data_IF_354581517844
#
_entry.id   IF_354581517844
#
_cell.length_a   1.000
_cell.length_b   1.000
_cell.length_c   1.000
_cell.angle_alpha   90.00
_cell.angle_beta   90.00
_cell.angle_gamma   90.00
#
_symmetry.space_group_name_H-M   'P 1'
#
loop_
_entity.id
_entity.type
_entity.pdbx_description
1 polymer ?
#
# COMPACT_ATOMS: atom_id res chain seq x y z
N UNK A 1 -3.63 17.21 -9.38
CA UNK A 1 -2.59 16.42 -10.27
C UNK A 1 -2.93 15.33 -11.07
N UNK A 2 -2.52 15.27 -12.63
CA UNK A 2 -3.08 14.69 -13.15
C UNK A 2 -2.05 13.42 -13.93
N UNK A 3 -2.33 12.00 -13.53
CA UNK A 3 -1.77 10.59 -13.47
C UNK A 3 -2.15 9.95 -14.57
N UNK A 4 -1.58 9.53 -15.81
CA UNK A 4 -1.57 8.32 -16.58
C UNK A 4 -1.49 6.91 -16.34
N UNK A 5 -2.29 6.24 -16.33
CA UNK A 5 -2.00 4.51 -15.64
C UNK A 5 -2.00 3.57 -17.07
N UNK A 6 -1.46 2.75 -17.50
CA UNK A 6 -1.58 2.01 -18.32
C UNK A 6 -1.32 0.32 -17.91
N UNK A 7 -1.99 -0.37 -17.29
CA UNK A 7 -1.02 -2.02 -16.46
C UNK A 7 -1.68 -2.74 -17.65
N UNK A 8 -0.58 -3.40 -18.04
CA UNK A 8 -1.12 -5.35 -18.81
C UNK A 8 -0.92 -6.28 -17.93
N UNK A 9 -1.60 -7.39 -17.54
CA UNK A 9 -0.76 -8.56 -16.70
C UNK A 9 -1.59 -9.43 -17.56
N UNK A 10 -1.01 -10.34 -17.52
CA UNK A 10 -1.51 -12.42 -18.49
C UNK A 10 -0.94 -13.67 -17.24
N UNK A 11 -1.72 -14.28 -17.57
CA UNK A 11 -1.73 -15.18 -16.67
C UNK A 11 -2.18 -16.38 -17.34
N UNK A 12 -1.45 -17.49 -16.99
CA UNK A 12 -2.18 -18.75 -17.20
C UNK A 12 -2.60 -20.47 -15.95
N UNK A 13 -3.96 -20.00 -16.03
CA UNK A 13 -4.18 -21.71 -14.96
C UNK A 13 -4.35 -22.59 -15.80
N UNK A 14 -3.81 -23.75 -15.52
CA UNK A 14 -4.11 -25.27 -16.11
C UNK A 14 -5.18 -25.80 -15.69
N UNK A 15 -5.56 -25.36 -14.24
CA UNK A 15 -6.83 -25.79 -14.04
C UNK A 15 -7.73 -25.00 -13.66
N UNK A 16 -9.22 -25.03 -13.67
CA UNK A 16 -10.45 -24.08 -13.55
C UNK A 16 -10.05 -23.75 -11.99
N UNK A 17 -9.35 -22.33 -11.61
CA UNK A 17 -9.02 -21.52 -10.57
C UNK A 17 -10.13 -20.48 -10.16
N UNK A 18 -10.26 -20.43 -9.06
CA UNK A 18 -10.56 -19.08 -8.51
C UNK A 18 -9.63 -18.12 -7.61
N UNK A 19 -9.69 -16.87 -8.19
CA UNK A 19 -8.44 -15.83 -7.72
C UNK A 19 -9.31 -14.20 -7.68
N UNK A 20 -8.84 -13.61 -6.66
CA UNK A 20 -8.77 -12.51 -6.41
C UNK A 20 -8.35 -11.34 -7.53
N UNK A 21 -8.50 -10.55 -8.52
CA UNK A 21 -7.47 -9.60 -8.71
C UNK A 21 -8.16 -7.76 -8.15
N UNK A 22 -6.82 -7.60 -7.37
CA UNK A 22 -7.01 -5.73 -7.55
C UNK A 22 -5.95 -5.10 -8.34
N UNK A 23 -6.11 -4.31 -8.81
CA UNK A 23 -5.36 -3.66 -9.82
C UNK A 23 -5.87 -1.80 -10.37
N UNK A 24 -7.19 -2.03 -10.19
CA UNK A 24 -8.62 -0.87 -9.95
C UNK A 24 -8.11 0.45 -9.23
N UNK A 25 -7.69 1.69 -9.42
CA UNK A 25 -7.58 2.82 -8.97
C UNK A 25 -8.91 3.20 -8.20
N UNK A 26 -8.60 3.33 -6.60
CA UNK A 26 -9.92 3.40 -6.29
C UNK A 26 -10.73 4.74 -6.52
N UNK A 27 -11.99 4.92 -6.75
CA UNK A 27 -12.37 6.52 -6.95
C UNK A 27 -13.36 7.03 -5.37
N UNK A 28 -12.08 7.51 -4.67
CA UNK A 28 -11.86 8.30 -3.46
C UNK A 28 -12.24 9.93 -3.25
N UNK A 29 -12.86 10.75 -2.85
CA UNK A 29 -12.67 12.51 -2.77
C UNK A 29 -11.08 13.07 -2.82
N UNK A 30 -10.14 12.48 -2.59
CA UNK A 30 -8.73 12.99 -2.95
C UNK A 30 -8.44 12.40 -4.96
N UNK A 31 -9.44 11.54 -5.25
CA UNK A 31 -8.82 10.98 -6.45
C UNK A 31 -10.03 10.32 -7.74
N UNK A 32 -10.24 11.05 -8.65
CA UNK A 32 -11.01 11.04 -9.43
C UNK A 32 -10.16 10.53 -11.07
N UNK A 33 -11.37 9.30 -11.17
CA UNK A 33 -11.15 8.54 -12.48
C UNK A 33 -11.92 8.78 -13.52
N UNK A 34 -11.39 8.50 -14.85
CA UNK A 34 -11.68 8.74 -16.29
C UNK A 34 -11.12 7.78 -16.78
N UNK A 35 -11.60 7.19 -17.99
CA UNK A 35 -11.06 6.62 -19.01
C UNK A 35 -12.06 5.28 -19.16
N UNK A 36 -11.39 4.80 -20.19
CA UNK A 36 -11.85 2.78 -20.28
C UNK A 36 -11.87 2.05 -19.13
N UNK A 37 -11.35 2.35 -17.99
CA UNK A 37 -11.14 1.36 -17.05
C UNK A 37 -10.31 -0.14 -17.15
N UNK A 38 -11.19 -0.82 -16.47
CA UNK A 38 -10.50 -2.42 -16.44
C UNK A 38 -11.65 -3.48 -17.36
N UNK A 39 -10.54 -3.93 -18.39
CA UNK A 39 -11.57 -4.90 -19.34
C UNK A 39 -10.01 -6.07 -19.51
N UNK A 40 -11.38 -6.89 -19.13
CA UNK A 40 -10.96 -8.95 -18.70
C UNK A 40 -10.98 -9.62 -19.57
N UNK A 41 -10.27 -11.19 -19.60
CA UNK A 41 -10.63 -11.65 -20.20
C UNK A 41 -11.89 -12.17 -19.97
N UNK A 42 -12.76 -13.12 -21.06
CA UNK A 42 -13.72 -14.19 -20.42
C UNK A 42 -13.67 -14.96 -19.37
N UNK A 43 -14.27 -14.97 -18.48
CA UNK A 43 -14.39 -15.85 -17.09
C UNK A 43 -15.10 -16.51 -17.17
N UNK A 44 -15.56 -18.01 -16.18
CA UNK A 44 -16.77 -18.31 -15.88
C UNK A 44 -17.22 -17.77 -15.08
N UNK A 45 -16.81 -16.86 -14.23
CA UNK A 45 -17.12 -16.33 -12.93
C UNK A 45 -16.42 -15.13 -13.23
N UNK A 46 -17.48 -13.56 -12.38
CA UNK A 46 -17.09 -12.78 -12.79
C UNK A 46 -17.64 -11.88 -11.06
N UNK A 47 -17.19 -11.37 -10.20
CA UNK A 47 -17.61 -10.62 -9.03
C UNK A 47 -16.94 -9.48 -8.60
N UNK A 48 -17.68 -7.83 -8.33
CA UNK A 48 -16.84 -6.82 -7.96
C UNK A 48 -17.54 -7.12 -6.40
N UNK A 49 -16.15 -6.49 -5.23
CA UNK A 49 -16.42 -6.83 -4.19
C UNK A 49 -15.26 -5.14 -3.81
N UNK A 50 -16.36 -5.01 -2.61
CA UNK A 50 -15.41 -4.02 -1.60
C UNK A 50 -14.27 -4.56 -1.40
N UNK A 51 -13.28 -3.34 -1.97
CA UNK A 51 -11.97 -3.56 -0.55
C UNK A 51 -11.97 -3.33 0.53
N UNK A 52 -10.69 -3.45 1.63
CA UNK A 52 -10.94 -3.06 2.51
C UNK A 52 -11.16 -1.72 3.19
N UNK A 53 -11.98 -1.41 4.20
CA UNK A 53 -12.09 0.25 4.28
C UNK A 53 -13.31 0.62 3.04
N UNK A 54 -13.77 0.20 2.36
CA UNK A 54 -14.47 0.45 1.13
C UNK A 54 -13.60 1.25 0.31
N UNK A 55 -12.17 1.21 0.15
CA UNK A 55 -11.36 1.82 -0.74
C UNK A 55 -10.90 0.87 -1.48
N UNK A 56 -11.34 0.91 -2.39
CA UNK A 56 -10.76 0.07 -4.17
C UNK A 56 -12.35 -0.96 -4.07
N UNK A 57 -11.50 -1.29 -5.20
CA UNK A 57 -12.45 -3.01 -5.88
C UNK A 57 -11.69 -4.11 -5.37
N UNK A 58 -12.24 -5.48 -5.59
CA UNK A 58 -11.32 -6.76 -6.05
C UNK A 58 -12.66 -6.96 -6.56
N UNK A 59 -11.86 -7.78 -7.70
CA UNK A 59 -12.90 -8.91 -8.95
C UNK A 59 -12.38 -10.21 -8.78
N UNK A 60 -13.64 -10.66 -8.10
CA UNK A 60 -13.49 -12.06 -7.90
C UNK A 60 -13.48 -13.19 -9.30
N UNK A 61 -12.68 -14.02 -9.59
CA UNK A 61 -12.65 -14.39 -10.99
C UNK A 61 -12.67 -15.98 -10.85
N UNK A 62 -12.87 -16.51 -11.87
CA UNK A 62 -12.78 -18.02 -12.03
C UNK A 62 -12.43 -17.96 -13.79
N UNK A 63 -11.12 -18.61 -13.62
CA UNK A 63 -10.69 -18.99 -15.16
C UNK A 63 -9.92 -20.11 -15.20
N UNK A 64 -10.30 -21.02 -16.49
CA UNK A 64 -9.26 -22.24 -16.43
C UNK A 64 -8.69 -21.26 -18.57
N UNK A 65 -7.48 -21.51 -18.45
CA UNK A 65 -6.45 -21.36 -19.38
C UNK A 65 -5.62 -20.09 -19.64
N UNK A 66 -5.56 -19.63 -20.29
CA UNK A 66 -5.18 -17.87 -20.49
C UNK A 66 -6.39 -16.79 -20.00
N UNK A 67 -5.65 -15.83 -19.17
CA UNK A 67 -6.61 -15.25 -18.40
C UNK A 67 -5.09 -13.17 -18.84
N UNK A 68 -5.91 -12.25 -19.34
CA UNK A 68 -5.46 -11.08 -19.51
C UNK A 68 -6.41 -10.08 -18.74
N UNK A 69 -6.02 -8.95 -18.10
CA UNK A 69 -6.57 -7.76 -17.48
C UNK A 69 -5.70 -6.50 -18.39
N UNK A 70 -6.39 -6.13 -18.54
CA UNK A 70 -6.06 -4.66 -19.38
C UNK A 70 -6.25 -3.19 -18.37
N UNK A 71 -5.94 -2.70 -18.24
CA UNK A 71 -6.36 -1.36 -17.18
C UNK A 71 -5.90 -0.31 -17.90
N UNK A 72 -6.58 0.97 -18.30
CA UNK A 72 -6.31 2.04 -18.98
C UNK A 72 -7.64 3.37 -18.00
N UNK A 73 -6.35 4.46 -17.40
CA UNK A 73 -7.66 5.72 -16.37
C UNK A 73 -6.47 6.63 -16.54
N UNK A 74 -6.68 7.83 -16.71
CA UNK A 74 -6.45 9.26 -16.07
C UNK A 74 -6.85 9.84 -14.56
N UNK A 75 -6.27 9.47 -13.79
CA UNK A 75 -6.46 10.28 -12.46
C UNK A 75 -6.13 11.57 -12.35
N UNK A 76 -7.39 12.14 -11.82
CA UNK A 76 -7.06 13.81 -10.93
C UNK A 76 -7.05 13.39 -9.48
N UNK A 77 -6.09 13.76 -9.13
CA UNK A 77 -5.46 13.73 -7.67
C UNK A 77 -5.49 14.87 -7.42
N UNK A 78 -6.07 15.42 -6.59
CA UNK A 78 -6.74 16.70 -5.31
C UNK A 78 -6.17 16.00 -4.32
N UNK A 79 -4.97 16.04 -3.55
CA UNK A 79 -4.36 15.71 -2.29
C UNK A 79 -3.95 16.45 -1.40
N UNK A 80 -4.30 16.84 0.09
CA UNK A 80 -4.06 17.79 0.76
C UNK A 80 -2.88 17.68 1.16
N UNK A 81 -1.26 18.20 0.85
CA UNK A 81 0.05 17.97 1.17
C UNK A 81 -0.16 19.01 2.61
N UNK A 82 0.51 18.22 3.39
CA UNK A 82 0.79 18.69 4.94
C UNK A 82 2.80 18.16 5.37
N UNK A 83 3.14 19.61 5.75
CA UNK A 83 4.36 18.80 6.67
C UNK A 83 3.78 17.54 7.55
N UNK A 84 4.30 16.26 7.65
CA UNK A 84 4.41 15.23 8.31
C UNK A 84 4.79 15.77 9.30
N UNK A 85 5.82 16.19 9.11
CA UNK A 85 6.58 16.73 10.32
C UNK A 85 6.38 17.31 11.81
N UNK A 86 5.82 18.01 11.23
CA UNK A 86 5.02 19.58 11.93
C UNK A 86 3.94 18.59 12.58
N UNK A 87 2.99 17.41 12.43
CA UNK A 87 1.34 16.55 13.18
C UNK A 87 2.17 16.13 14.16
N UNK A 88 1.05 16.23 15.15
CA UNK A 88 1.43 15.63 16.24
C UNK A 88 0.19 14.12 16.08
N UNK A 89 0.75 13.04 17.18
CA UNK A 89 -0.14 12.13 17.47
C UNK A 89 -1.20 12.25 18.31
N UNK A 90 -2.32 11.61 18.48
CA UNK A 90 -3.34 11.58 18.66
C UNK A 90 -3.17 10.62 19.79
N UNK A 91 -3.57 10.73 20.84
CA UNK A 91 -3.19 10.06 22.50
C UNK A 91 -4.41 8.37 21.90
N UNK A 92 -3.55 7.65 22.01
CA UNK A 92 -4.70 6.03 21.57
C UNK A 92 -5.99 6.12 22.62
N UNK A 93 -6.24 6.88 23.22
CA UNK A 93 -7.76 6.70 24.09
C UNK A 93 -8.52 8.02 23.33
N UNK A 94 -8.25 8.72 22.27
CA UNK A 94 -9.08 9.58 21.37
C UNK A 94 -8.63 9.34 19.67
N UNK A 95 -8.31 7.88 19.69
CA UNK A 95 -8.45 7.57 17.98
C UNK A 95 -9.72 7.53 18.21
N UNK A 96 -10.34 7.32 16.73
CA UNK A 96 -11.22 7.24 16.05
C UNK A 96 -11.36 5.44 15.38
N UNK A 97 -12.73 4.90 16.15
CA UNK A 97 -13.06 3.71 15.83
C UNK A 97 -12.07 3.08 14.97
N UNK A 98 -12.45 3.66 13.73
CA UNK A 98 -11.77 2.92 12.38
C UNK A 98 -10.18 2.49 12.28
N UNK A 99 -9.42 3.52 12.84
CA UNK A 99 -8.27 3.18 13.13
C UNK A 99 -7.72 2.13 13.68
N UNK A 100 -8.57 1.61 14.64
CA UNK A 100 -8.02 1.07 16.23
C UNK A 100 -7.49 -0.35 15.33
N UNK A 101 -7.99 -1.32 14.44
CA UNK A 101 -7.55 -2.08 13.91
C UNK A 101 -6.09 -1.83 13.11
N UNK A 102 -5.50 -0.80 12.54
CA UNK A 102 -4.52 -0.17 12.40
C UNK A 102 -3.36 -0.66 13.09
N UNK A 103 -3.72 -0.56 14.53
CA UNK A 103 -2.96 -0.67 15.55
C UNK A 103 -2.32 -2.07 15.53
N UNK A 104 -3.22 -2.96 15.68
CA UNK A 104 -2.60 -4.55 15.95
C UNK A 104 -2.03 -5.50 14.46
N UNK A 105 -1.14 -5.83 15.17
CA UNK A 105 -0.18 -7.18 14.60
C UNK A 105 -0.89 -7.53 13.61
N UNK A 106 -0.16 -7.84 11.99
CA UNK A 106 -1.11 -8.59 10.77
C UNK A 106 0.01 -9.58 10.37
N UNK A 107 -0.54 -10.31 9.59
CA UNK A 107 0.94 -11.42 9.24
C UNK A 107 1.79 -11.06 9.08
N UNK A 108 2.15 -9.63 8.29
CA UNK A 108 3.86 -9.36 8.20
C UNK A 108 3.93 -8.04 8.67
N UNK A 109 3.37 -7.71 9.58
CA UNK A 109 3.58 -6.44 10.57
C UNK A 109 3.80 -7.29 11.67
N UNK A 110 4.70 -7.66 12.43
CA UNK A 110 4.43 -7.84 13.61
C UNK A 110 5.22 -6.64 14.79
N UNK A 111 4.06 -5.95 15.01
CA UNK A 111 4.55 -4.46 15.95
C UNK A 111 4.88 -4.85 17.23
N UNK A 112 4.49 -5.35 17.80
CA UNK A 112 4.70 -6.17 19.45
C UNK A 112 6.22 -6.74 19.55
N UNK A 113 7.24 -7.14 18.45
CA UNK A 113 8.45 -6.93 18.63
C UNK A 113 9.24 -6.03 18.26
N UNK A 114 8.55 -4.84 17.84
CA UNK A 114 9.74 -3.70 17.44
C UNK A 114 9.76 -2.34 18.19
N UNK A 115 8.64 -3.17 19.69
CA UNK A 115 8.38 -1.61 20.59
C UNK A 115 9.63 -1.48 21.41
N UNK A 116 11.00 -1.86 21.88
CA UNK A 116 11.68 -1.79 22.32
C UNK A 116 13.08 -1.15 21.26
N UNK A 117 12.89 -1.37 20.11
CA UNK A 117 13.81 -0.79 19.46
C UNK A 117 13.48 0.48 18.81
N UNK A 118 11.81 0.81 18.39
CA UNK A 118 11.74 2.29 18.51
C UNK A 118 11.28 3.30 19.66
N UNK A 119 11.53 2.28 20.48
CA UNK A 119 11.84 3.09 21.81
C UNK A 119 13.07 3.92 22.16
N UNK A 120 14.25 3.05 21.68
CA UNK A 120 15.36 3.36 22.05
C UNK A 120 15.92 4.18 21.15
N UNK A 121 15.50 4.22 19.55
CA UNK A 121 16.02 5.32 18.07
C UNK A 121 15.51 5.90 18.37
N UNK A 122 14.09 6.28 19.00
CA UNK A 122 13.14 7.37 18.47
C UNK A 122 12.24 8.21 19.71
N UNK A 123 12.50 7.30 20.67
CA UNK A 123 11.67 7.75 21.92
C UNK A 123 11.53 9.22 22.12
N UNK A 124 12.60 10.22 21.86
CA UNK A 124 12.78 11.51 21.84
C UNK A 124 11.75 12.34 21.30
N UNK A 125 11.58 11.49 19.90
CA UNK A 125 10.97 12.44 19.04
C UNK A 125 9.29 11.58 18.97
N UNK A 126 8.23 12.16 18.88
CA UNK A 126 6.37 11.97 18.67
C UNK A 126 6.05 12.33 17.78
N UNK A 127 4.80 12.12 17.34
CA UNK A 127 4.26 12.36 15.68
C UNK A 127 4.39 11.84 14.88
N UNK A 128 4.29 12.87 13.79
CA UNK A 128 4.69 12.94 12.28
C UNK A 128 6.14 13.26 12.08
N UNK A 129 7.29 13.89 13.56
CA UNK A 129 8.76 13.90 13.48
C UNK A 129 9.25 12.76 13.52
N UNK A 130 8.42 11.48 14.54
CA UNK A 130 8.78 10.09 14.58
C UNK A 130 8.49 9.61 13.84
N UNK A 131 7.94 9.54 12.61
CA UNK A 131 7.18 8.63 11.52
C UNK A 131 8.06 9.12 10.41
N UNK A 132 8.77 10.36 10.20
CA UNK A 132 9.38 10.90 9.15
C UNK A 132 10.84 10.20 9.55
N UNK A 133 11.68 10.58 10.75
CA UNK A 133 13.05 9.91 11.32
C UNK A 133 12.59 8.10 10.95
N UNK A 134 11.47 7.47 11.16
CA UNK A 134 11.63 5.91 11.08
C UNK A 134 11.23 5.69 9.55
N UNK A 135 10.72 6.79 8.49
CA UNK A 135 10.86 6.23 6.72
C UNK A 135 12.47 6.58 6.51
N UNK A 136 13.28 7.79 6.95
CA UNK A 136 14.37 8.06 6.73
C UNK A 136 15.22 6.89 7.40
N UNK A 137 15.28 6.75 8.56
CA UNK A 137 16.22 5.79 9.23
C UNK A 137 16.14 4.09 7.84
N UNK A 138 14.70 4.28 7.55
CA UNK A 138 14.34 2.68 6.80
C UNK A 138 15.12 2.72 5.15
N UNK A 139 15.36 4.03 4.87
CA UNK A 139 15.54 4.52 3.69
C UNK A 139 16.89 4.42 3.85
N UNK A 140 17.79 4.73 4.79
CA UNK A 140 19.06 4.69 5.07
C UNK A 140 19.77 3.17 5.26
N UNK A 141 18.81 2.59 5.81
CA UNK A 141 19.41 1.11 6.28
C UNK A 141 19.02 -0.30 5.56
N UNK A 142 18.41 0.10 4.46
CA UNK A 142 17.71 -0.86 3.75
C UNK A 142 18.36 -0.33 2.02
N UNK A 143 18.58 -1.78 1.97
CA UNK A 143 19.14 -2.18 -0.02
C UNK A 143 18.16 -2.45 -0.84
N UNK A 144 17.88 -1.70 -1.54
CA UNK A 144 16.47 -2.09 -2.61
C UNK A 144 17.00 -3.22 -3.57
N UNK A 145 16.40 -4.77 -3.18
CA UNK A 145 17.03 -5.42 -4.05
C UNK A 145 15.83 -6.72 -4.55
N UNK A 146 15.53 -6.43 -5.99
CA UNK A 146 14.41 -7.27 -6.30
C UNK A 146 15.04 -8.63 -6.10
N UNK A 147 13.97 -9.76 -5.64
CA UNK A 147 14.26 -11.32 -5.46
C UNK A 147 14.92 -11.52 -4.37
N UNK A 148 14.81 -10.35 -3.31
CA UNK A 148 15.71 -10.73 -1.87
C UNK A 148 14.58 -11.16 -1.17
N UNK A 149 13.23 -11.04 -1.87
CA UNK A 149 11.96 -11.48 -0.68
C UNK A 149 11.26 -12.04 -1.60
N UNK A 150 10.53 -12.78 -0.49
CA UNK A 150 9.00 -13.42 -1.24
C UNK A 150 7.74 -13.35 -0.55
N UNK A 151 7.07 -13.97 -0.75
CA UNK A 151 5.45 -13.82 -0.81
C UNK A 151 5.12 -14.00 1.38
N UNK A 152 6.17 -14.99 1.68
CA UNK A 152 6.50 -15.17 3.10
C UNK A 152 6.42 -14.43 3.89
N UNK A 153 7.92 -13.36 3.55
CA UNK A 153 8.54 -12.56 4.05
C UNK A 153 7.74 -11.56 4.60
N UNK A 154 8.15 -11.50 6.08
CA UNK A 154 7.64 -10.42 7.15
C UNK A 154 8.64 -8.86 7.43
N UNK A 155 7.90 -7.97 7.85
CA UNK A 155 8.66 -6.94 8.48
C UNK A 155 10.18 -7.01 9.34
N UNK A 156 9.74 -8.09 10.17
CA UNK A 156 10.51 -8.52 11.10
C UNK A 156 12.09 -8.95 10.07
N UNK A 157 11.50 -10.14 9.11
CA UNK A 157 12.72 -10.92 8.29
C UNK A 157 13.20 -9.56 7.77
N UNK A 158 12.48 -8.55 7.20
CA UNK A 158 13.47 -7.82 6.16
C UNK A 158 13.94 -7.03 6.55
N UNK A 159 13.80 -6.35 8.05
CA UNK A 159 14.53 -5.83 9.45
C UNK A 159 16.01 -6.76 9.71
N UNK A 160 15.38 -7.45 9.74
CA UNK A 160 16.78 -8.42 9.67
C UNK A 160 17.71 -8.60 9.01
N UNK A 161 17.38 -8.95 7.24
CA UNK A 161 18.23 -8.65 6.42
C UNK A 161 18.44 -7.74 5.31
N UNK A 162 18.10 -6.42 6.21
CA UNK A 162 18.41 -5.19 5.68
C UNK A 162 17.99 -5.03 3.70
N UNK A 163 17.40 -5.75 3.60
CA UNK A 163 17.18 -5.78 2.14
C UNK A 163 15.82 -5.89 1.99
N UNK A 164 15.40 -5.45 0.66
CA UNK A 164 13.39 -5.96 0.35
C UNK A 164 13.52 -4.92 -0.82
N UNK A 165 11.98 -5.11 -1.70
CA UNK A 165 11.21 -4.21 -2.48
C UNK A 165 10.11 -3.56 -1.77
N UNK A 166 9.68 -2.48 -2.22
CA UNK A 166 8.76 -1.73 -2.02
C UNK A 166 7.35 -1.92 -0.89
N UNK A 167 7.31 -3.25 -1.05
CA UNK A 167 5.89 -4.12 -0.38
C UNK A 167 7.51 -4.10 1.21
N UNK A 168 8.30 -4.76 1.12
CA UNK A 168 9.19 -5.01 2.79
C UNK A 168 8.93 -3.48 3.62
N UNK A 169 9.65 -2.43 2.63
CA UNK A 169 9.47 -1.31 3.05
C UNK A 169 8.66 -0.88 3.82
N UNK A 170 7.49 -0.89 2.92
CA UNK A 170 5.81 -0.46 3.56
C UNK A 170 5.29 -1.17 4.91
N UNK A 171 6.14 -2.37 4.85
CA UNK A 171 5.41 -3.04 6.06
C UNK A 171 6.48 -2.44 7.42
N UNK A 172 7.42 -2.48 7.11
CA UNK A 172 8.75 -2.03 8.10
C UNK A 172 8.17 -0.56 8.37
N UNK A 173 7.96 -0.08 7.87
CA UNK A 173 7.47 1.32 8.01
C UNK A 173 6.03 1.36 8.91
N UNK A 174 4.99 0.53 8.56
CA UNK A 174 3.71 0.51 9.10
C UNK A 174 3.80 -0.23 10.10
N UNK A 175 4.71 -1.40 10.72
CA UNK A 175 5.35 -2.11 11.83
C UNK A 175 6.35 -1.25 13.17
N UNK A 176 6.56 -0.49 12.88
CA UNK A 176 7.63 0.54 13.40
C UNK A 176 6.40 1.84 13.72
N UNK A 177 5.58 2.63 12.88
CA UNK A 177 4.05 3.21 13.48
C UNK A 177 3.33 2.49 14.43
N UNK A 178 3.20 1.53 14.30
CA UNK A 178 2.27 0.71 15.16
C UNK A 178 2.89 0.61 16.41
N UNK A 179 3.98 0.15 16.42
CA UNK A 179 5.16 -0.05 17.46
C UNK A 179 4.87 1.04 18.51
N UNK A 180 4.96 2.40 17.65
CA UNK A 180 4.93 4.01 18.62
C UNK A 180 3.42 4.06 19.21
N UNK A 181 2.88 3.24 18.78
CA UNK A 181 1.47 3.63 18.73
C UNK A 181 0.27 4.38 18.16
N UNK A 182 1.05 4.49 16.82
CA UNK A 182 0.54 4.92 15.93
C UNK A 182 -0.02 4.42 14.66
N UNK A 183 -1.22 4.22 14.20
CA UNK A 183 -2.17 3.54 13.75
C UNK A 183 -1.62 3.53 12.07
N UNK A 184 -1.13 2.56 11.29
CA UNK A 184 -0.75 2.73 9.83
C UNK A 184 -1.00 1.29 8.89
N UNK A 185 -1.62 1.41 7.97
CA UNK A 185 -1.98 0.85 6.78
C UNK A 185 -1.45 0.88 5.52
N UNK A 186 -1.58 -0.64 5.37
CA UNK A 186 -0.51 -0.75 3.65
C UNK A 186 -1.57 0.05 2.67
N UNK A 187 -0.15 0.18 1.41
CA UNK A 187 -1.11 0.64 0.19
C UNK A 187 -0.57 -0.02 -1.04
N UNK A 188 -1.75 -0.42 -1.57
CA UNK A 188 -0.95 -0.49 -2.95
C UNK A 188 -1.29 0.84 -3.52
N UNK A 189 -0.46 0.49 -4.71
CA UNK A 189 -0.53 2.04 -5.77
C UNK A 189 0.25 1.93 -7.11
N UNK A 190 -0.03 3.06 -8.01
CA UNK A 190 0.60 3.24 -8.71
C UNK A 190 1.23 4.56 -8.85
N UNK A 191 2.58 4.97 -9.75
CA UNK A 191 3.77 5.98 -9.11
C UNK A 191 4.61 6.18 -10.54
N UNK A 192 4.12 7.38 -10.72
CA UNK A 192 5.25 7.64 -11.92
C UNK A 192 6.62 7.52 -11.89
N UNK A 193 7.08 7.30 -10.89
CA UNK A 193 8.98 7.26 -10.45
C UNK A 193 9.44 5.98 -10.32
N UNK A 194 8.74 5.14 -9.86
CA UNK A 194 8.87 3.52 -9.79
C UNK A 194 9.59 3.16 -10.39
N UNK A 195 10.86 2.74 -10.63
CA UNK A 195 11.68 2.23 -11.16
C UNK A 195 12.27 1.22 -10.85
N UNK A 196 12.77 -0.20 -12.10
CA UNK A 196 11.56 -0.10 -12.89
C UNK A 196 10.21 -0.26 -12.68
N UNK A 197 9.41 0.47 -13.77
CA UNK A 197 8.08 0.72 -13.43
C UNK A 197 7.31 -0.97 -13.18
N UNK A 198 6.90 -0.48 -11.93
CA UNK A 198 5.47 -1.53 -11.82
C UNK A 198 4.66 -1.44 -10.77
N UNK A 199 3.93 -2.17 -10.47
CA UNK A 199 3.09 -1.88 -8.79
C UNK A 199 4.06 -1.49 -7.88
N UNK A 200 3.71 -0.81 -7.41
CA UNK A 200 4.24 0.11 -5.90
C UNK A 200 3.44 -0.03 -4.45
N UNK A 201 3.67 -0.45 -3.35
CA UNK A 201 3.43 -0.70 -2.22
C UNK A 201 4.37 0.61 -1.27
N UNK A 202 3.34 1.32 -0.51
CA UNK A 202 3.92 2.71 0.77
C UNK A 202 2.78 2.33 2.12
N UNK A 203 3.33 3.17 2.78
CA UNK A 203 2.66 2.82 3.93
C UNK A 203 1.53 4.61 4.10
N UNK A 204 0.48 4.11 4.75
CA UNK A 204 -0.31 5.60 5.27
C UNK A 204 0.10 5.31 6.77
N UNK A 205 0.05 6.63 7.10
CA UNK A 205 -0.47 6.90 9.00
C UNK A 205 -1.29 7.68 9.03
N UNK A 206 -2.05 7.37 10.50
CA UNK A 206 -2.93 8.08 10.58
C UNK A 206 -2.13 9.54 11.96
N UNK A 207 -2.34 10.66 11.91
CA UNK A 207 -2.25 11.51 12.64
C UNK A 207 -2.84 12.77 13.05
N UNK A 208 -3.13 13.34 14.35
CA UNK A 208 -3.70 14.36 14.70
C UNK A 208 -3.61 15.30 13.06
N UNK A 209 -5.29 16.15 12.94
CA UNK A 209 -4.83 17.46 12.13
C UNK A 209 -4.65 18.08 12.62
N UNK A 210 -4.23 19.52 11.14
CA UNK A 210 -3.65 20.55 11.79
C UNK A 210 -4.58 21.85 12.35
N UNK A 211 -5.87 21.39 12.47
CA UNK A 211 -7.00 22.26 12.88
C UNK A 211 -6.75 22.04 13.95
N UNK A 212 -6.36 20.90 14.72
CA UNK A 212 -6.41 20.83 16.46
C UNK A 212 -7.67 20.42 17.37
N UNK A 213 -8.38 19.95 16.47
CA UNK A 213 -10.05 19.44 17.04
C UNK A 213 -10.02 18.17 17.86
N UNK A 214 -9.96 17.72 18.63
CA UNK A 214 -10.05 16.56 19.39
C UNK A 214 -10.87 15.20 19.25
N UNK A 215 -9.85 14.47 18.41
CA UNK A 215 -10.63 13.14 17.73
C UNK A 215 -10.45 13.37 16.28
N UNK A 216 -10.40 14.37 15.57
CA UNK A 216 -9.81 14.73 14.22
C UNK A 216 -8.35 14.53 13.60
N UNK A 217 -8.36 13.85 12.46
CA UNK A 217 -7.39 12.96 11.92
C UNK A 217 -7.27 13.12 10.58
N UNK A 218 -6.18 12.65 9.77
CA UNK A 218 -5.95 11.88 8.51
C UNK A 218 -5.29 11.76 7.97
N UNK A 219 -5.26 10.40 7.46
CA UNK A 219 -3.93 9.42 6.55
C UNK A 219 -3.22 10.10 5.87
N UNK A 220 -2.19 10.05 5.81
CA UNK A 220 -0.98 10.23 5.32
C UNK A 220 0.29 9.42 4.78
N UNK A 221 -0.02 9.64 3.52
CA UNK A 221 1.24 8.79 2.70
C UNK A 221 2.43 8.79 3.02
N UNK A 222 3.08 8.13 3.22
CA UNK A 222 5.03 7.79 3.37
C UNK A 222 5.62 6.67 2.82
N UNK A 223 6.52 6.81 1.99
CA UNK A 223 7.88 6.05 1.19
C UNK A 223 8.73 6.33 1.55
N UNK A 224 9.48 4.91 2.10
CA UNK A 224 10.86 4.65 2.54
C UNK A 224 11.40 4.36 1.18
N UNK A 225 10.77 4.04 0.12
CA UNK A 225 11.89 3.67 -0.93
C UNK A 225 12.14 4.85 -1.41
N UNK A 226 11.79 6.35 -1.33
CA UNK A 226 11.42 7.67 -2.33
C UNK A 226 11.31 7.32 -3.32
N UNK A 227 10.30 6.30 -4.29
CA UNK A 227 10.08 5.87 -5.11
C UNK A 227 8.79 6.67 -6.16
N UNK A 228 8.20 7.07 -4.58
CA UNK A 228 6.58 7.81 -4.72
C UNK A 228 6.58 9.34 -3.85
N UNK A 229 5.94 9.95 -4.36
CA UNK A 229 5.36 11.49 -4.06
C UNK A 229 4.02 11.45 -3.69
N UNK A 230 3.44 11.59 -2.49
CA UNK A 230 2.69 11.60 -2.08
C UNK A 230 1.48 12.24 -3.16
N UNK A 231 1.69 13.24 -3.79
CA UNK A 231 0.38 14.39 -3.91
C UNK A 231 0.19 13.61 -5.62
N UNK A 232 1.08 12.71 -6.31
CA UNK A 232 1.46 11.55 -7.60
C UNK A 232 0.83 10.07 -7.57
N UNK A 233 1.26 10.10 -6.11
CA UNK A 233 0.55 8.25 -6.07
C UNK A 233 -0.89 8.44 -6.24
N UNK A 234 -1.43 7.20 -7.34
CA UNK A 234 -2.84 6.62 -7.73
C UNK A 234 -2.65 5.47 -6.78
N UNK A 235 -3.71 5.62 -5.79
CA UNK A 235 -4.10 4.43 -4.78
C UNK A 235 -4.91 3.69 -5.47
N UNK A 236 -4.88 2.38 -5.47
CA UNK A 236 -5.68 0.94 -5.59
C UNK A 236 -6.32 0.32 -4.49
N UNK A 237 -5.86 0.39 -3.13
CA UNK A 237 -6.64 -0.18 -1.91
C UNK A 237 -5.53 0.10 -0.68
N UNK A 238 -6.05 -0.22 0.29
CA UNK A 238 -5.60 -0.15 1.40
C UNK A 238 -5.72 -1.46 2.57
N UNK A 239 -4.76 -1.85 3.57
CA UNK A 239 -5.31 -2.89 4.16
C UNK A 239 -4.50 -2.77 5.34
N UNK A 240 -4.30 -4.15 6.65
CA UNK A 240 -3.05 -3.76 7.30
C UNK A 240 -2.03 -4.57 7.04
N UNK A 241 -2.37 -5.39 5.68
CA UNK A 241 -0.76 -5.74 5.63
C UNK A 241 -1.11 -6.12 3.76
N UNK A 242 -0.22 -6.47 3.20
CA UNK A 242 -0.21 -6.98 1.79
C UNK A 242 -1.11 -8.41 1.77
N UNK A 243 -1.51 -9.01 2.66
CA UNK A 243 -2.82 -10.28 2.99
C UNK A 243 -3.83 -9.16 2.51
N UNK A 244 -4.33 -8.39 2.82
CA UNK A 244 -5.85 -7.55 2.65
C UNK A 244 -5.69 -7.13 0.89
N UNK A 245 -4.22 -6.50 0.44
CA UNK A 245 -4.24 -5.90 -0.75
C UNK A 245 -3.70 -6.56 -1.65
N UNK A 246 -3.26 -7.68 -1.65
CA UNK A 246 -2.35 -8.03 -2.97
C UNK A 246 -3.12 -8.17 -4.07
N UNK A 247 -2.65 -7.53 -5.13
CA UNK A 247 -2.88 -7.36 -6.67
C UNK A 247 -3.58 -8.63 -7.11
N UNK A 248 -3.25 -10.17 -6.42
CA UNK A 248 -3.27 -11.25 -6.99
C UNK A 248 -3.43 -12.01 -6.21
N UNK A 249 -4.71 -12.68 -5.54
CA UNK A 249 -4.41 -13.58 -4.43
C UNK A 249 -5.07 -15.11 -5.47
N UNK A 250 -4.92 -16.07 -5.43
CA UNK A 250 -5.36 -17.34 -6.45
C UNK A 250 -4.97 -18.61 -5.41
N UNK A 251 -6.32 -19.33 -5.54
CA UNK A 251 -6.49 -20.48 -5.01
C UNK A 251 -6.53 -21.49 -5.97
N UNK A 252 -5.89 -21.50 -6.53
CA UNK A 252 -4.58 -22.78 -7.48
C UNK A 252 -3.14 -22.07 -7.66
N UNK A 253 -2.71 -22.74 -8.80
CA UNK A 253 -1.19 -22.22 -9.34
C UNK A 253 -1.70 -21.64 -10.63
N UNK A 254 -0.91 -19.96 -10.12
CA UNK A 254 -1.15 -18.96 -11.23
C UNK A 254 0.00 -18.60 -11.85
N UNK A 255 -0.16 -19.11 -12.94
CA UNK A 255 1.65 -18.55 -13.65
C UNK A 255 1.64 -17.34 -14.93
N UNK A 256 2.35 -16.30 -14.08
CA UNK A 256 2.66 -15.03 -14.90
C UNK A 256 3.02 -15.26 -15.91
N UNK A 257 2.74 -14.69 -16.93
CA UNK A 257 2.94 -14.71 -18.21
C UNK A 257 3.77 -13.01 -19.10
N UNK A 258 2.89 -12.59 -19.12
CA UNK A 258 3.20 -10.51 -19.05
C UNK A 258 2.67 -10.10 -17.89
N UNK A 259 3.59 -9.06 -17.49
CA UNK A 259 3.23 -7.85 -16.95
C UNK A 259 3.98 -6.57 -17.36
N UNK A 260 3.23 -5.56 -18.33
CA UNK A 260 3.65 -4.14 -18.30
C UNK A 260 2.60 -3.02 -17.50
N UNK A 261 3.96 -2.05 -16.86
CA UNK A 261 3.08 -0.89 -15.95
C UNK A 261 3.61 0.00 -16.71
N UNK A 262 2.88 1.50 -16.90
CA UNK A 262 3.21 2.46 -17.31
C UNK A 262 2.62 3.45 -16.62
N UNK A 263 3.23 4.21 -15.99
CA UNK A 263 2.69 5.28 -14.98
C UNK A 263 3.08 6.77 -15.08
N UNK A 264 2.80 7.89 -16.00
CA UNK A 264 2.75 8.77 -16.25
C UNK A 264 1.82 10.07 -15.85
N UNK A 265 2.91 11.36 -15.98
CA UNK A 265 2.38 12.09 -15.27
C UNK A 265 1.72 12.82 -16.54
N UNK A 266 0.84 13.48 -16.58
CA UNK A 266 -0.42 14.46 -18.19
C UNK A 266 -0.21 15.84 -18.25
#
# INVERSE_FOLDING_TARGET
>A
MIIHVDTHIAYRFEEPTDFLLQMEAAAIPEQALSGPGLAISASEHEAHISGEDAIGTRVWLRCEGDFTADYRITADIDRHLVDLAALNQLPPHQLPGATVPYLFDSRYCPADRFQSFVEAEFGELSGGARINAMVQWVADNFSYVPGSSNATTTALDSFVERQGICRDYAHVVCTMARASAIPARFVSCYAPDVTPQDFHAVAEVFLADETGEPGSGAWHLVDATHMATAGEIVKIGVGRDAADVSFLTSYGLAQMQDKRISVTRG
#
